data_IF_448330150093
#
_entry.id   IF_448330150093
#
_cell.length_a   1.000
_cell.length_b   1.000
_cell.length_c   1.000
_cell.angle_alpha   90.00
_cell.angle_beta   90.00
_cell.angle_gamma   90.00
#
_symmetry.space_group_name_H-M   'P 1'
#
loop_
_entity.id
_entity.type
_entity.pdbx_description
1 polymer ?
#
# COMPACT_ATOMS: atom_id res chain seq x y z
N UNK A 1 0.44 -1.59 -12.20
CA UNK A 1 1.82 -2.55 -12.09
C UNK A 1 2.05 -2.95 -11.12
N UNK A 2 1.98 -4.46 -10.92
CA UNK A 2 2.34 -5.10 -9.64
C UNK A 2 3.57 -5.44 -9.26
N UNK A 3 3.86 -5.08 -8.03
CA UNK A 3 5.58 -5.22 -7.66
C UNK A 3 5.52 -6.65 -6.78
N UNK A 4 5.48 -7.50 -7.23
CA UNK A 4 6.41 -8.63 -6.42
C UNK A 4 7.62 -8.80 -6.78
N UNK A 5 8.33 -9.03 -5.42
CA UNK A 5 9.78 -9.01 -5.34
C UNK A 5 10.23 -10.50 -5.26
N UNK A 6 10.95 -10.90 -6.35
CA UNK A 6 11.75 -12.61 -6.21
C UNK A 6 12.99 -12.60 -5.22
N UNK A 7 12.79 -13.56 -4.80
CA UNK A 7 14.12 -14.06 -3.77
C UNK A 7 14.54 -15.11 -4.00
N UNK A 8 16.24 -15.63 -4.49
CA UNK A 8 16.49 -16.94 -5.30
C UNK A 8 17.57 -17.16 -3.88
N UNK A 9 17.43 -18.50 -3.39
CA UNK A 9 18.37 -19.19 -2.38
C UNK A 9 18.44 -20.51 -2.90
N UNK A 10 20.00 -21.11 -3.21
CA UNK A 10 20.32 -22.26 -3.53
C UNK A 10 20.94 -23.18 -2.68
N UNK A 11 20.21 -24.24 -3.10
CA UNK A 11 20.19 -25.73 -3.28
C UNK A 11 19.79 -26.98 -3.84
N UNK A 12 20.44 -28.06 -4.41
CA UNK A 12 20.38 -28.93 -5.88
C UNK A 12 19.48 -30.17 -5.86
N UNK A 13 18.30 -30.48 -6.54
CA UNK A 13 18.99 -32.00 -7.48
C UNK A 13 19.02 -31.36 -8.85
N UNK A 14 19.68 -31.89 -9.95
CA UNK A 14 19.84 -32.13 -11.26
C UNK A 14 18.32 -31.51 -12.48
N UNK A 15 19.47 -31.13 -13.37
CA UNK A 15 19.15 -31.47 -15.09
C UNK A 15 17.87 -30.89 -15.73
N UNK A 16 18.15 -29.15 -16.10
CA UNK A 16 18.04 -28.83 -17.52
C UNK A 16 18.92 -27.09 -17.32
N UNK A 17 19.08 -26.74 -18.26
CA UNK A 17 19.42 -25.36 -18.36
C UNK A 17 18.32 -24.48 -18.28
N UNK A 18 17.98 -23.38 -17.53
CA UNK A 18 16.77 -22.67 -17.03
C UNK A 18 16.77 -21.05 -17.87
N UNK A 19 16.44 -20.39 -18.58
CA UNK A 19 16.31 -18.96 -18.57
C UNK A 19 15.47 -18.39 -17.35
N UNK A 20 16.07 -17.08 -16.97
CA UNK A 20 14.77 -16.52 -16.46
C UNK A 20 14.84 -14.72 -16.57
N UNK A 21 13.96 -14.30 -16.08
CA UNK A 21 13.68 -12.81 -16.31
C UNK A 21 13.99 -12.10 -14.62
N UNK A 22 14.91 -11.34 -14.55
CA UNK A 22 14.97 -10.54 -12.65
C UNK A 22 15.10 -9.32 -13.74
N UNK A 23 14.31 -8.62 -13.04
CA UNK A 23 13.76 -7.33 -12.00
C UNK A 23 14.75 -6.74 -12.15
N UNK A 24 15.17 -5.50 -12.47
CA UNK A 24 16.69 -4.99 -12.87
C UNK A 24 16.76 -3.47 -12.70
N UNK A 25 16.33 -2.63 -12.10
CA UNK A 25 16.22 -0.96 -12.20
C UNK A 25 14.20 -0.55 -12.59
N UNK A 26 14.50 0.08 -13.80
CA UNK A 26 13.63 -0.33 -14.42
C UNK A 26 12.71 -0.86 -15.85
N UNK A 27 13.49 -1.70 -15.58
CA UNK A 27 13.51 -2.64 -16.95
C UNK A 27 14.18 -4.68 -16.43
N UNK A 28 14.23 -5.43 -17.02
CA UNK A 28 14.41 -7.31 -16.47
C UNK A 28 15.82 -7.16 -17.15
N UNK A 29 16.41 -7.96 -16.70
CA UNK A 29 17.80 -8.60 -17.43
C UNK A 29 17.05 -10.37 -16.97
N UNK A 30 17.44 -11.25 -18.32
CA UNK A 30 17.17 -12.37 -18.82
C UNK A 30 18.76 -12.63 -18.01
N UNK A 31 18.51 -14.06 -17.23
CA UNK A 31 19.99 -14.94 -16.56
C UNK A 31 19.78 -16.35 -17.19
N UNK A 32 20.73 -16.38 -18.12
CA UNK A 32 20.85 -18.13 -18.01
C UNK A 32 21.58 -18.77 -17.11
N UNK A 33 20.94 -19.60 -16.19
CA UNK A 33 21.13 -20.85 -15.70
C UNK A 33 22.01 -22.01 -15.80
N UNK A 34 23.33 -22.30 -16.04
CA UNK A 34 23.76 -23.56 -17.01
C UNK A 34 23.28 -24.47 -16.50
N UNK A 35 23.15 -26.03 -17.09
CA UNK A 35 22.68 -27.08 -16.06
C UNK A 35 23.50 -27.60 -15.13
N UNK A 36 25.13 -27.12 -15.59
CA UNK A 36 26.57 -27.94 -14.47
C UNK A 36 25.84 -26.91 -12.98
N UNK A 37 25.05 -25.79 -13.27
CA UNK A 37 24.40 -25.36 -11.41
C UNK A 37 23.11 -26.09 -10.98
N UNK A 38 23.30 -26.39 -9.59
CA UNK A 38 22.64 -26.50 -8.75
C UNK A 38 21.44 -25.33 -8.52
N UNK A 39 20.49 -25.26 -8.84
CA UNK A 39 20.02 -24.28 -8.36
C UNK A 39 18.48 -24.64 -8.52
N UNK A 40 17.33 -23.81 -7.47
CA UNK A 40 15.74 -24.31 -7.37
C UNK A 40 15.50 -22.94 -7.44
N UNK A 41 14.55 -22.40 -8.03
CA UNK A 41 13.50 -21.44 -8.71
C UNK A 41 12.50 -20.66 -7.51
N UNK A 42 12.91 -20.16 -6.27
CA UNK A 42 11.51 -19.76 -5.49
C UNK A 42 10.82 -18.88 -6.12
N UNK A 43 9.58 -18.74 -5.78
CA UNK A 43 8.44 -17.88 -6.11
C UNK A 43 7.60 -17.52 -5.23
N UNK A 44 6.96 -15.99 -4.51
CA UNK A 44 5.77 -15.93 -3.81
C UNK A 44 5.01 -16.73 -4.45
N UNK A 45 3.80 -17.26 -3.46
CA UNK A 45 2.83 -17.82 -3.59
C UNK A 45 2.14 -17.42 -4.51
N UNK A 46 1.41 -17.59 -5.52
CA UNK A 46 0.52 -16.46 -6.11
C UNK A 46 -0.84 -16.49 -5.31
N UNK A 47 -1.21 -15.32 -5.31
CA UNK A 47 -2.45 -15.02 -4.83
C UNK A 47 -3.49 -14.27 -6.14
N UNK A 48 -4.32 -14.88 -6.00
CA UNK A 48 -5.75 -14.27 -6.33
C UNK A 48 -5.65 -12.83 -6.22
N UNK A 49 -5.44 -11.79 -7.28
CA UNK A 49 -5.51 -10.56 -6.97
C UNK A 49 -7.12 -10.41 -7.13
N UNK A 50 -7.64 -8.83 -6.44
CA UNK A 50 -8.97 -8.50 -6.17
C UNK A 50 -9.16 -7.80 -7.55
N UNK A 51 -10.29 -7.97 -7.78
CA UNK A 51 -11.11 -7.45 -9.22
C UNK A 51 -10.78 -5.92 -9.04
N UNK A 52 -11.15 -5.25 -7.83
CA UNK A 52 -11.25 -3.97 -7.55
C UNK A 52 -10.59 -3.36 -6.11
N UNK A 53 -9.43 -2.86 -6.11
CA UNK A 53 -8.79 -2.05 -4.80
C UNK A 53 -9.62 -1.22 -3.90
N UNK A 54 -10.67 -0.53 -4.86
CA UNK A 54 -11.37 0.43 -4.51
C UNK A 54 -12.73 -0.11 -4.17
N UNK A 55 -13.18 -1.35 -4.89
CA UNK A 55 -15.18 -1.91 -4.24
C UNK A 55 -14.18 -2.88 -2.99
N UNK A 56 -13.02 -3.61 -2.82
CA UNK A 56 -13.23 -4.43 -1.64
C UNK A 56 -12.97 -3.61 -0.61
N UNK A 57 -12.03 -2.54 -1.02
CA UNK A 57 -11.95 -1.55 0.76
C UNK A 57 -13.06 -0.90 1.03
N UNK A 58 -14.38 -0.96 0.06
CA UNK A 58 -15.60 -0.19 0.46
C UNK A 58 -16.37 -1.11 0.92
N UNK A 59 -16.10 -2.96 0.35
CA UNK A 59 -16.92 -3.40 0.95
C UNK A 59 -16.50 -4.04 2.57
N UNK A 60 -15.16 -4.00 2.72
CA UNK A 60 -14.29 -4.57 3.97
C UNK A 60 -15.14 -3.64 5.32
N UNK A 61 -14.75 -1.73 4.72
CA UNK A 61 -15.23 -1.02 5.34
C UNK A 61 -16.78 -0.91 6.04
N UNK A 62 -17.78 -1.37 5.14
CA UNK A 62 -18.91 -1.52 5.45
C UNK A 62 -19.60 -2.53 6.16
N UNK A 63 -18.41 -3.72 6.08
CA UNK A 63 -18.71 -4.99 7.15
C UNK A 63 -18.23 -4.84 8.75
N UNK A 64 -17.00 -3.31 8.78
CA UNK A 64 -16.46 -3.03 9.51
C UNK A 64 -17.55 -2.99 10.64
N UNK A 65 -18.07 -1.59 9.84
CA UNK A 65 -19.29 -1.08 10.70
C UNK A 65 -20.49 -1.56 11.33
N UNK A 66 -20.54 -3.04 10.50
CA UNK A 66 -22.03 -3.96 10.87
C UNK A 66 -21.75 -5.19 11.48
N UNK A 67 -20.18 -5.30 11.95
CA UNK A 67 -19.66 -6.45 12.88
C UNK A 67 -19.57 -6.48 14.54
N UNK A 68 -19.28 -4.87 15.37
CA UNK A 68 -19.62 -4.78 16.14
C UNK A 68 -19.11 -2.95 16.30
N UNK A 69 -18.17 -3.25 17.30
CA UNK A 69 -18.07 -1.44 17.27
C UNK A 69 -17.55 -0.89 16.57
N UNK A 70 -17.52 0.21 15.83
CA UNK A 70 -16.76 0.68 14.62
C UNK A 70 -15.49 1.48 15.26
N UNK A 71 -14.60 1.37 14.69
CA UNK A 71 -13.30 2.59 14.69
C UNK A 71 -13.62 3.95 15.29
N UNK A 72 -15.14 4.43 14.49
CA UNK A 72 -15.27 5.95 14.55
C UNK A 72 -16.34 5.76 15.99
N UNK A 73 -17.05 4.92 16.53
CA UNK A 73 -18.30 4.77 17.61
C UNK A 73 -17.55 5.56 18.98
N UNK A 74 -16.53 6.04 19.15
CA UNK A 74 -15.71 6.68 20.18
C UNK A 74 -14.94 7.99 19.96
N UNK A 75 -15.43 8.40 18.23
CA UNK A 75 -15.39 9.93 18.71
C UNK A 75 -16.14 10.56 18.68
N UNK A 76 -16.21 11.50 19.94
CA UNK A 76 -16.71 12.57 20.23
C UNK A 76 -16.69 13.64 19.62
N UNK A 77 -17.68 14.56 20.02
CA UNK A 77 -17.78 16.14 19.46
C UNK A 77 -16.65 16.80 19.39
N UNK A 78 -15.55 17.24 18.50
CA UNK A 78 -14.50 17.73 18.47
C UNK A 78 -12.96 17.05 18.53
N UNK A 79 -13.00 15.77 18.23
CA UNK A 79 -12.51 14.99 17.99
C UNK A 79 -11.54 14.92 16.73
N UNK A 80 -10.07 14.53 17.20
CA UNK A 80 -8.82 14.87 15.70
C UNK A 80 -8.89 13.35 15.59
N UNK A 81 -8.41 13.36 14.34
CA UNK A 81 -8.30 12.06 13.60
C UNK A 81 -6.86 11.63 12.80
N UNK A 82 -6.09 10.43 13.53
CA UNK A 82 -4.66 10.95 12.84
C UNK A 82 -4.87 9.27 11.62
N UNK A 83 -4.58 9.77 10.23
CA UNK A 83 -4.40 8.67 9.65
C UNK A 83 -3.53 7.77 8.98
N UNK A 84 -2.77 7.18 9.07
CA UNK A 84 -0.88 6.74 9.13
C UNK A 84 -1.32 6.21 7.79
N UNK A 85 -0.29 6.64 7.07
CA UNK A 85 0.01 5.93 6.17
C UNK A 85 1.21 5.76 5.50
N UNK A 86 1.92 4.54 5.29
CA UNK A 86 3.78 4.48 4.75
C UNK A 86 4.02 5.64 3.71
N UNK A 87 5.38 5.45 3.83
CA UNK A 87 6.20 6.19 2.85
C UNK A 87 6.03 5.86 1.38
N UNK A 88 6.74 6.55 0.32
CA UNK A 88 6.82 5.86 -0.63
C UNK A 88 7.32 4.92 -1.19
N UNK A 89 8.28 3.94 -0.44
CA UNK A 89 9.12 3.33 -0.24
C UNK A 89 8.44 1.43 -0.11
N UNK A 90 6.77 1.68 -0.18
CA UNK A 90 6.14 1.27 0.26
C UNK A 90 5.11 0.89 -0.75
N UNK A 91 4.70 -0.20 -1.65
CA UNK A 91 3.77 -0.21 -2.74
C UNK A 91 2.33 -0.58 -2.03
N UNK A 92 2.09 0.98 -1.47
CA UNK A 92 0.03 0.78 -0.92
C UNK A 92 -0.09 1.83 -2.23
N UNK A 93 -1.38 1.62 -2.63
CA UNK A 93 -2.21 2.36 -3.56
C UNK A 93 -3.07 3.72 -3.11
N UNK A 94 -2.00 4.47 -2.12
CA UNK A 94 -2.80 5.44 -1.83
C UNK A 94 -3.84 6.41 -2.55
N UNK A 95 -3.56 6.18 -3.60
CA UNK A 95 -4.80 7.31 -4.76
C UNK A 95 -6.02 6.45 -4.88
N UNK A 96 -6.08 5.23 -4.61
CA UNK A 96 -6.89 4.19 -5.09
C UNK A 96 -8.04 4.15 -3.56
N UNK A 97 -7.08 4.09 -2.29
CA UNK A 97 -7.92 3.49 -1.10
C UNK A 97 -8.52 4.49 -0.19
N UNK A 98 -7.16 5.97 -0.42
CA UNK A 98 -8.11 7.03 0.52
C UNK A 98 -9.33 7.77 0.50
N UNK A 99 -9.72 7.78 -0.91
CA UNK A 99 -11.03 8.50 -0.98
C UNK A 99 -11.77 7.64 -0.70
N UNK A 100 -12.21 6.39 -0.99
CA UNK A 100 -13.15 5.24 -0.24
C UNK A 100 -12.59 5.44 1.29
N UNK A 101 -11.32 5.57 1.77
CA UNK A 101 -11.61 5.42 3.53
C UNK A 101 -11.84 6.97 3.99
N UNK A 102 -11.46 8.20 3.50
CA UNK A 102 -12.53 9.49 4.32
C UNK A 102 -13.83 9.04 3.60
N UNK A 103 -14.03 9.01 2.93
CA UNK A 103 -15.60 8.41 2.09
C UNK A 103 -16.47 7.70 3.74
N UNK A 104 -15.51 6.66 3.82
CA UNK A 104 -16.22 5.88 4.83
C UNK A 104 -16.33 7.17 6.77
N UNK A 105 -15.06 7.26 6.72
CA UNK A 105 -14.95 8.04 7.91
C UNK A 105 -15.70 9.12 7.84
N UNK A 106 -15.74 10.45 7.15
CA UNK A 106 -17.15 11.49 6.99
C UNK A 106 -18.19 11.17 7.11
N UNK A 107 -18.91 10.12 5.88
CA UNK A 107 -19.99 9.05 6.37
C UNK A 107 -20.49 8.51 7.35
N UNK A 108 -19.07 8.01 8.66
CA UNK A 108 -19.58 7.08 9.48
C UNK A 108 -19.88 8.56 10.76
N UNK A 109 -18.82 9.72 10.21
CA UNK A 109 -18.86 10.50 11.40
C UNK A 109 -19.32 12.18 10.79
N UNK A 110 -20.36 12.46 10.22
CA UNK A 110 -20.48 13.77 9.52
C UNK A 110 -20.34 15.14 10.15
N UNK A 111 -20.05 15.34 11.52
CA UNK A 111 -19.80 16.44 12.45
C UNK A 111 -18.46 16.38 12.27
N UNK A 112 -17.62 15.65 11.78
CA UNK A 112 -16.42 15.70 11.88
C UNK A 112 -15.56 16.80 10.93
N UNK A 113 -15.13 17.83 10.88
CA UNK A 113 -14.46 18.85 10.06
C UNK A 113 -13.24 17.90 9.78
N UNK A 114 -12.97 18.20 8.22
CA UNK A 114 -11.84 17.49 7.58
C UNK A 114 -10.45 17.87 7.71
N UNK A 115 -10.53 19.73 8.21
CA UNK A 115 -9.42 20.22 8.75
C UNK A 115 -8.44 19.44 10.19
N UNK A 116 -9.70 19.16 11.09
CA UNK A 116 -9.42 18.10 12.11
C UNK A 116 -8.80 16.47 11.27
N UNK A 117 -8.91 15.96 10.66
CA UNK A 117 -7.73 14.82 9.86
C UNK A 117 -6.89 14.97 9.61
N UNK A 118 -5.87 14.53 9.76
CA UNK A 118 -4.57 14.64 9.50
C UNK A 118 -3.86 13.36 9.14
N UNK A 119 -3.50 13.32 7.81
CA UNK A 119 -3.06 12.12 7.26
C UNK A 119 -1.58 12.07 7.36
N UNK A 120 -0.65 11.44 8.33
CA UNK A 120 0.52 11.26 8.90
C UNK A 120 1.29 10.30 8.01
N UNK A 121 2.31 10.46 6.56
CA UNK A 121 3.24 9.40 5.87
C UNK A 121 4.28 9.40 6.65
N UNK A 122 4.24 8.44 7.60
CA UNK A 122 5.44 7.29 8.12
C UNK A 122 7.11 6.83 7.55
N UNK A 123 7.51 7.83 8.01
CA UNK A 123 8.54 7.46 7.15
C UNK A 123 9.97 7.01 7.80
N UNK A 124 9.50 6.71 8.81
CA UNK A 124 10.37 6.05 9.97
C UNK A 124 11.67 6.90 9.73
N UNK A 125 12.59 6.22 9.94
CA UNK A 125 13.95 6.72 9.98
C UNK A 125 14.55 7.23 8.49
N UNK A 126 13.85 7.30 7.34
CA UNK A 126 14.21 8.34 6.21
C UNK A 126 13.86 9.35 6.14
N UNK A 127 15.10 10.32 5.79
CA UNK A 127 14.98 11.65 5.24
C UNK A 127 13.63 11.92 4.86
N UNK A 128 13.27 13.47 6.26
CA UNK A 128 12.08 14.05 6.36
C UNK A 128 11.48 13.87 4.36
N UNK A 129 10.24 13.93 4.57
CA UNK A 129 9.28 14.43 3.02
C UNK A 129 8.88 15.78 2.43
N UNK A 130 10.05 16.02 1.49
CA UNK A 130 9.53 17.46 1.03
C UNK A 130 7.93 17.43 0.13
N UNK A 131 7.82 18.76 0.30
CA UNK A 131 5.93 19.32 -0.15
C UNK A 131 5.64 18.44 -1.24
N UNK A 132 6.66 18.60 -2.39
CA UNK A 132 6.56 17.85 -3.71
C UNK A 132 5.79 16.30 -3.59
N UNK A 133 7.05 15.60 -2.46
CA UNK A 133 6.80 14.17 -2.52
C UNK A 133 5.27 13.80 -1.66
N UNK A 134 5.24 14.55 -0.58
CA UNK A 134 3.66 14.61 0.13
C UNK A 134 2.82 14.86 -1.01
N UNK A 135 2.68 16.00 -1.83
CA UNK A 135 1.74 16.17 -3.04
C UNK A 135 1.59 15.17 -3.97
N UNK A 136 2.84 13.94 -4.14
CA UNK A 136 3.04 13.13 -5.12
C UNK A 136 2.44 11.83 -4.55
N UNK A 137 2.10 11.67 -3.48
CA UNK A 137 1.67 10.69 -2.46
C UNK A 137 0.84 10.84 -2.26
N UNK A 138 0.03 11.81 -1.68
CA UNK A 138 -1.05 12.56 -1.47
C UNK A 138 -1.51 13.84 -2.17
N UNK A 139 -2.35 13.55 -3.31
CA UNK A 139 -2.59 14.60 -4.16
C UNK A 139 -3.60 15.50 -3.49
N UNK A 140 -3.93 16.89 -3.50
CA UNK A 140 -4.91 17.76 -2.65
C UNK A 140 -6.37 17.13 -2.90
N UNK A 141 -6.53 17.28 -4.20
CA UNK A 141 -7.88 16.38 -4.53
C UNK A 141 -8.03 14.70 -4.15
N UNK A 142 -6.95 14.06 -3.41
CA UNK A 142 -7.76 12.56 -2.61
C UNK A 142 -7.28 13.23 -1.26
N UNK A 143 -6.72 14.38 -0.52
CA UNK A 143 -6.82 14.65 0.84
C UNK A 143 -7.88 15.10 1.12
N UNK A 144 -8.80 15.50 0.22
CA UNK A 144 -10.02 16.08 0.73
C UNK A 144 -10.31 17.01 1.38
N UNK A 145 -9.57 17.81 1.66
CA UNK A 145 -9.71 18.97 3.01
C UNK A 145 -8.40 18.68 3.76
N UNK A 146 -8.37 17.24 4.01
CA UNK A 146 -7.17 16.73 5.50
C UNK A 146 -6.37 17.52 5.36
N UNK A 147 -5.28 17.57 6.52
CA UNK A 147 -3.71 17.76 6.31
C UNK A 147 -3.13 17.07 6.02
N UNK A 148 -1.84 17.03 5.30
CA UNK A 148 -0.48 15.99 5.40
C UNK A 148 0.12 16.31 5.83
N UNK A 149 0.78 15.90 6.94
CA UNK A 149 2.39 15.85 7.40
C UNK A 149 3.28 14.71 7.13
N UNK A 150 4.35 14.86 6.77
CA UNK A 150 5.80 13.84 6.72
C UNK A 150 5.99 13.86 8.48
N UNK A 151 6.03 12.43 8.90
CA UNK A 151 6.72 12.45 9.90
C UNK A 151 8.50 12.71 10.06
#
# INVERSE_FOLDING_TARGET
MDHQLQYIICSSTGGRSMELDLKYGTGTIRVHIPESAQAQILEPNQLDPVDSVEQELTNVLFRLGASGPSPTDRLGKGAMVAIAIPDETRPLPVKKIMPALLSWLFGTQPELDPAKVTIVVGGGLHPPLDQTTLNRLVPTEIAGGCLVLGH
#
